data_IF_141135632094
#
_entry.id   IF_141135632094
#
_cell.length_a   1.000
_cell.length_b   1.000
_cell.length_c   1.000
_cell.angle_alpha   90.00
_cell.angle_beta   90.00
_cell.angle_gamma   90.00
#
_symmetry.space_group_name_H-M   'P 1'
#
loop_
_entity.id
_entity.type
_entity.pdbx_description
1 polymer ?
#
# COMPACT_ATOMS: atom_id res chain seq x y z
N UNK A 1 -14.00 5.71 -13.18
CA UNK A 1 -13.23 6.04 -12.38
C UNK A 1 -12.92 4.80 -11.60
N UNK A 2 -11.64 4.89 -11.31
CA UNK A 2 -10.71 3.89 -10.71
C UNK A 2 -9.91 4.41 -9.37
N UNK A 3 -10.98 3.46 -7.96
CA UNK A 3 -9.86 4.03 -7.00
C UNK A 3 -8.75 3.35 -7.13
N UNK A 4 -7.79 4.20 -6.61
CA UNK A 4 -6.49 4.20 -6.27
C UNK A 4 -5.54 2.78 -5.75
N UNK A 5 -6.32 2.27 -5.26
CA UNK A 5 -6.58 0.91 -4.55
C UNK A 5 -6.77 -0.04 -5.59
N UNK A 6 -7.77 0.50 -6.28
CA UNK A 6 -7.95 -1.05 -7.81
C UNK A 6 -6.72 -0.73 -8.31
N UNK A 7 -5.88 0.27 -8.60
CA UNK A 7 -5.08 0.30 -9.27
C UNK A 7 -3.48 -0.01 -8.61
N UNK A 8 -3.81 -0.16 -7.68
CA UNK A 8 -2.68 -0.58 -7.42
C UNK A 8 -2.54 -2.03 -6.67
N UNK A 9 -3.64 -2.84 -6.77
CA UNK A 9 -4.02 -3.97 -6.60
C UNK A 9 -3.65 -5.06 -7.97
N UNK A 10 -4.04 -3.94 -8.85
CA UNK A 10 -3.73 -4.12 -10.40
C UNK A 10 -2.18 -4.68 -10.90
N UNK A 11 -1.43 -4.30 -10.09
CA UNK A 11 0.19 -4.00 -9.81
C UNK A 11 0.48 -5.20 -9.84
N UNK A 12 -0.21 -6.19 -9.17
CA UNK A 12 -0.09 -8.02 -8.22
C UNK A 12 -0.09 -8.99 -9.52
N UNK A 13 0.78 -9.57 -9.59
CA UNK A 13 1.84 -9.66 -8.37
C UNK A 13 3.24 -9.17 -8.47
N UNK A 14 3.34 -8.06 -9.74
CA UNK A 14 4.83 -7.29 -10.04
C UNK A 14 5.02 -6.89 -8.42
N UNK A 15 6.34 -6.24 -8.43
CA UNK A 15 6.47 -5.83 -6.61
C UNK A 15 6.33 -4.42 -6.70
N UNK A 16 5.59 -3.87 -5.60
CA UNK A 16 5.38 -2.88 -5.24
C UNK A 16 5.65 -2.58 -4.01
N UNK A 17 6.47 -0.91 -3.58
CA UNK A 17 6.75 -0.13 -2.64
C UNK A 17 6.38 0.62 -2.39
N UNK A 18 5.35 0.99 -1.35
CA UNK A 18 4.74 2.20 -1.40
C UNK A 18 5.61 3.14 -0.46
N UNK A 19 6.10 4.31 -0.47
CA UNK A 19 6.50 4.88 0.38
C UNK A 19 6.07 6.48 1.09
N UNK A 20 6.55 6.36 2.45
CA UNK A 20 5.79 7.44 3.08
C UNK A 20 3.98 8.00 2.34
N UNK A 21 3.10 6.76 2.61
CA UNK A 21 1.57 7.40 1.97
C UNK A 21 1.02 8.32 2.76
N UNK A 22 0.29 8.93 1.94
CA UNK A 22 -0.07 10.24 2.47
C UNK A 22 -1.89 10.06 2.23
N UNK A 23 -2.40 11.14 2.77
CA UNK A 23 -3.39 10.51 2.98
C UNK A 23 -4.37 11.74 1.98
N UNK A 24 -5.85 12.33 2.22
CA UNK A 24 -6.38 12.76 0.86
C UNK A 24 -6.33 14.52 1.38
N UNK A 25 -5.71 14.48 2.43
CA UNK A 25 -5.44 16.03 3.02
C UNK A 25 -3.84 16.25 2.87
N UNK A 26 -2.93 15.49 2.16
CA UNK A 26 -1.53 15.26 2.03
C UNK A 26 -0.72 14.67 3.21
N UNK A 27 -1.20 14.25 4.16
CA UNK A 27 -0.65 13.89 5.77
C UNK A 27 0.05 13.07 5.56
N UNK A 28 1.20 12.82 6.22
CA UNK A 28 1.85 11.53 6.30
C UNK A 28 1.18 10.40 7.15
N UNK A 29 0.41 9.05 6.49
CA UNK A 29 0.05 8.09 7.31
C UNK A 29 0.54 7.51 8.37
N UNK A 30 -0.11 7.20 9.71
CA UNK A 30 1.19 6.53 10.90
C UNK A 30 0.78 5.25 10.18
N UNK A 31 1.48 3.84 10.65
CA UNK A 31 1.82 2.57 10.38
C UNK A 31 0.32 1.68 10.45
N UNK A 32 -0.17 2.23 11.35
CA UNK A 32 -1.95 1.43 12.05
C UNK A 32 -2.66 2.14 10.48
N UNK A 33 -2.83 3.25 9.90
CA UNK A 33 -3.78 3.73 8.77
C UNK A 33 -3.28 3.51 7.40
N UNK A 34 -2.09 3.48 7.51
CA UNK A 34 -1.44 2.66 6.09
C UNK A 34 -1.76 1.26 5.95
N UNK A 35 -2.07 0.75 7.13
CA UNK A 35 -2.47 -1.09 7.42
C UNK A 35 -3.70 -1.29 6.40
N UNK A 36 -4.59 -0.17 7.08
CA UNK A 36 -5.80 -0.03 6.89
C UNK A 36 -6.30 0.10 5.69
N UNK A 37 -5.71 2.07 5.33
CA UNK A 37 -5.57 1.90 3.77
C UNK A 37 -5.57 1.35 2.56
N UNK A 38 -4.64 0.47 2.59
CA UNK A 38 -4.23 -0.58 1.89
C UNK A 38 -4.52 -2.11 2.14
N UNK A 39 -5.76 -2.27 3.05
CA UNK A 39 -5.92 -3.64 3.56
C UNK A 39 -6.25 -4.43 1.83
N UNK A 40 -7.16 -3.93 0.79
CA UNK A 40 -7.44 -4.23 -0.40
C UNK A 40 -5.76 -4.76 -1.16
N UNK A 41 -5.08 -3.72 -0.88
CA UNK A 41 -4.10 -4.11 -1.97
C UNK A 41 -3.31 -5.51 -1.27
N UNK A 42 -3.37 -5.64 -0.10
CA UNK A 42 -2.19 -6.72 0.66
C UNK A 42 -3.32 -7.83 0.30
N UNK A 43 -4.80 -7.78 0.58
CA UNK A 43 -5.35 -9.26 -0.54
C UNK A 43 -5.09 -9.74 -1.56
N UNK A 44 -4.92 -8.81 -2.50
CA UNK A 44 -4.86 -8.82 -3.70
C UNK A 44 -3.49 -9.60 -3.87
N UNK A 45 -2.59 -9.39 -3.51
CA UNK A 45 -0.76 -9.77 -3.63
C UNK A 45 -1.16 -11.14 -2.62
N UNK A 46 -1.89 -11.33 -1.88
CA UNK A 46 -2.20 -12.74 -0.39
C UNK A 46 -2.67 -13.66 -1.51
N UNK A 47 -3.70 -13.45 -2.43
CA UNK A 47 -4.74 -14.47 -3.38
C UNK A 47 -3.75 -14.29 -4.39
N UNK A 48 -2.99 -13.63 -4.86
CA UNK A 48 -2.16 -14.43 -6.13
C UNK A 48 -1.28 -14.89 -5.57
N UNK A 49 -1.08 -15.15 -4.04
CA UNK A 49 0.45 -15.88 -3.65
C UNK A 49 2.24 -15.47 -3.74
N UNK A 50 2.07 -13.89 -3.64
CA UNK A 50 2.74 -13.16 -3.85
C UNK A 50 3.01 -11.88 -2.39
N UNK A 51 2.63 -12.32 -1.61
CA UNK A 51 2.55 -11.34 -0.12
C UNK A 51 3.66 -10.76 0.04
N UNK A 52 4.69 -11.38 -0.53
CA UNK A 52 6.51 -10.39 -0.43
C UNK A 52 6.39 -9.52 -1.09
N UNK A 53 6.26 -9.10 -2.29
CA UNK A 53 6.09 -8.69 -3.51
C UNK A 53 5.39 -7.10 -2.99
N UNK A 54 4.59 -7.06 -2.20
CA UNK A 54 4.00 -5.66 -1.65
C UNK A 54 4.58 -5.24 -0.32
N UNK A 55 5.25 -3.89 -0.28
CA UNK A 55 5.61 -3.28 1.05
C UNK A 55 5.43 -1.87 1.11
N UNK A 56 5.00 -1.17 2.53
CA UNK A 56 4.62 -0.37 3.04
C UNK A 56 5.61 -0.12 3.61
N UNK A 57 6.60 1.52 4.00
CA UNK A 57 7.06 2.04 4.49
C UNK A 57 6.14 2.95 4.79
N UNK A 58 5.84 3.31 6.13
CA UNK A 58 4.82 4.24 6.86
C UNK A 58 5.90 4.85 7.77
N UNK A 59 5.59 6.32 8.21
CA UNK A 59 6.25 6.65 9.06
C UNK A 59 7.27 7.87 8.85
N UNK A 60 7.82 8.80 9.51
CA UNK A 60 9.05 9.47 9.08
C UNK A 60 10.25 8.85 8.83
N UNK A 61 10.92 8.99 7.87
CA UNK A 61 12.16 8.38 7.70
C UNK A 61 12.95 8.84 8.67
N UNK A 62 13.09 8.39 9.69
CA UNK A 62 14.29 8.16 10.31
C UNK A 62 15.34 7.76 9.78
N UNK A 63 15.98 8.41 8.92
CA UNK A 63 17.52 8.19 8.24
C UNK A 63 18.81 8.74 9.00
#
# INVERSE_FOLDING_TARGET
>A
HFDLDELRAAVAPRSLLCIEPLDHLKRPLSSVEAKREYDLVRRAFRALGAPKAFRLLAGPMDL
#
